data_IF_400373935069
#
_entry.id   IF_400373935069
#
_cell.length_a   1.000
_cell.length_b   1.000
_cell.length_c   1.000
_cell.angle_alpha   90.00
_cell.angle_beta   90.00
_cell.angle_gamma   90.00
#
_symmetry.space_group_name_H-M   'P 1'
#
loop_
_entity.id
_entity.type
_entity.pdbx_description
1 polymer ?
#
# COMPACT_ATOMS: atom_id res chain seq x y z
N UNK A 1 -14.99 -11.72 -15.31
CA UNK A 1 -12.87 -10.92 -15.49
C UNK A 1 -12.59 -11.66 -14.54
N UNK A 2 -11.57 -12.33 -14.82
CA UNK A 2 -10.19 -12.33 -13.90
C UNK A 2 -9.94 -11.28 -12.81
N UNK A 3 -10.34 -11.44 -11.62
CA UNK A 3 -9.34 -10.40 -10.63
C UNK A 3 -8.21 -9.74 -10.96
N UNK A 4 -7.98 -8.85 -11.03
CA UNK A 4 -6.31 -8.01 -10.62
C UNK A 4 -6.19 -7.85 -9.45
N UNK A 5 -6.34 -8.44 -8.46
CA UNK A 5 -5.56 -8.89 -7.29
C UNK A 5 -4.69 -9.62 -6.95
N UNK A 6 -3.51 -8.71 -6.33
CA UNK A 6 -2.37 -9.50 -6.30
C UNK A 6 -1.79 -9.34 -7.95
N UNK A 7 -1.96 -8.44 -9.30
CA UNK A 7 -1.32 -8.20 -10.16
C UNK A 7 -0.34 -6.82 -9.47
N UNK A 8 0.55 -6.55 -10.48
CA UNK A 8 1.18 -4.91 -11.08
C UNK A 8 0.82 -4.19 -12.00
N UNK A 9 0.13 -3.15 -11.83
CA UNK A 9 -0.09 -2.56 -12.70
C UNK A 9 0.99 -1.47 -13.29
N UNK A 10 1.44 -1.68 -14.45
CA UNK A 10 2.44 -0.91 -14.81
C UNK A 10 1.94 0.26 -15.96
N UNK A 11 2.19 1.96 -15.88
CA UNK A 11 2.19 2.55 -16.43
C UNK A 11 2.91 2.71 -18.13
N UNK A 12 1.97 2.80 -18.80
CA UNK A 12 2.40 2.51 -19.95
C UNK A 12 2.85 4.25 -20.28
N UNK A 13 4.34 4.11 -21.24
CA UNK A 13 4.36 5.51 -21.21
C UNK A 13 3.99 6.30 -22.18
N UNK A 14 2.69 6.21 -22.75
CA UNK A 14 1.69 7.84 -23.00
C UNK A 14 0.91 7.92 -22.06
N UNK A 15 0.96 7.50 -20.92
CA UNK A 15 -0.14 7.75 -19.73
C UNK A 15 0.68 9.31 -19.33
N UNK A 16 0.05 10.16 -19.18
CA UNK A 16 0.27 11.32 -18.89
C UNK A 16 -0.15 12.04 -17.71
N UNK A 17 -1.16 11.21 -16.98
CA UNK A 17 -1.72 11.61 -15.63
C UNK A 17 -0.46 11.59 -14.67
N UNK A 18 -0.47 12.65 -13.76
CA UNK A 18 0.68 12.90 -12.56
C UNK A 18 0.65 12.11 -11.56
N UNK A 19 -0.71 11.46 -11.71
CA UNK A 19 -0.71 10.42 -10.39
C UNK A 19 -0.07 9.23 -10.52
N UNK A 20 0.07 8.99 -11.64
CA UNK A 20 0.13 7.40 -12.02
C UNK A 20 1.27 7.14 -13.39
N UNK A 21 1.93 8.39 -13.94
CA UNK A 21 3.23 8.64 -14.63
C UNK A 21 4.24 7.63 -13.61
N UNK A 22 4.41 6.45 -14.77
CA UNK A 22 6.23 5.83 -14.63
C UNK A 22 5.57 5.25 -13.13
N UNK A 23 4.79 4.82 -13.05
CA UNK A 23 4.32 3.94 -12.23
C UNK A 23 4.30 2.53 -11.91
N UNK A 24 4.77 2.03 -10.61
CA UNK A 24 4.11 0.69 -10.27
C UNK A 24 2.95 0.13 -10.02
N UNK A 25 1.86 -0.08 -9.79
CA UNK A 25 0.87 -0.05 -8.28
C UNK A 25 0.90 -1.82 -7.99
N UNK A 26 0.55 -1.90 -7.05
CA UNK A 26 0.27 -3.68 -6.73
C UNK A 26 -1.20 -3.49 -6.50
N UNK A 27 -2.06 -4.20 -7.17
CA UNK A 27 -3.70 -4.34 -6.61
C UNK A 27 -3.88 -5.17 -5.24
N UNK A 28 -4.39 -4.65 -4.62
CA UNK A 28 -4.73 -5.69 -3.21
C UNK A 28 -6.10 -5.56 -2.80
N UNK A 29 -7.26 -5.58 -3.96
CA UNK A 29 -8.50 -5.54 -3.77
C UNK A 29 -9.22 -5.37 -5.52
N UNK A 30 -9.86 -5.94 -5.78
CA UNK A 30 -10.08 -5.71 -7.50
C UNK A 30 -11.80 -6.23 -7.39
N UNK A 31 -12.81 -6.36 -7.57
CA UNK A 31 -13.84 -6.81 -7.32
C UNK A 31 -15.36 -5.98 -8.03
N UNK A 32 -16.68 -5.84 -7.60
CA UNK A 32 -17.64 -5.11 -8.43
C UNK A 32 -17.99 -3.29 -8.10
N UNK A 33 -17.07 -3.56 -6.40
CA UNK A 33 -16.87 -2.23 -5.98
C UNK A 33 -16.05 -1.45 -6.34
N UNK A 34 -15.24 -1.85 -7.26
CA UNK A 34 -14.07 -1.06 -7.84
C UNK A 34 -12.87 -1.88 -7.31
N UNK A 35 -11.37 -1.31 -7.38
CA UNK A 35 -10.12 -1.55 -7.27
C UNK A 35 -9.25 -0.59 -6.13
N UNK A 36 -8.77 -1.06 -5.59
CA UNK A 36 -7.30 -0.54 -4.49
C UNK A 36 -6.45 -1.02 -4.81
N UNK A 37 -5.23 -0.05 -5.09
CA UNK A 37 -3.91 -0.71 -4.69
C UNK A 37 -3.00 0.09 -4.50
N UNK A 38 -1.42 0.32 -4.32
CA UNK A 38 -0.16 1.17 -3.90
C UNK A 38 0.70 1.05 -5.04
N UNK A 39 1.08 2.85 -5.41
CA UNK A 39 2.34 2.83 -5.90
C UNK A 39 3.28 2.20 -4.84
N UNK A 40 3.99 1.22 -5.79
CA UNK A 40 5.16 0.93 -4.95
C UNK A 40 6.80 1.83 -5.24
N UNK A 41 6.71 2.81 -6.04
CA UNK A 41 8.33 2.84 -6.66
C UNK A 41 7.66 4.66 -6.28
N UNK A 42 7.56 5.24 -5.72
CA UNK A 42 7.51 6.55 -5.43
C UNK A 42 7.97 7.04 -4.15
N UNK A 43 9.39 6.89 -3.94
CA UNK A 43 9.63 7.60 -2.55
C UNK A 43 9.73 8.80 -1.85
N UNK A 44 9.25 8.82 -1.14
CA UNK A 44 9.56 10.55 -0.88
C UNK A 44 10.68 10.91 0.10
N UNK A 45 10.89 12.55 0.15
CA UNK A 45 11.87 12.89 0.95
C UNK A 45 11.64 12.83 1.82
N UNK A 46 11.24 12.09 2.82
CA UNK A 46 10.82 12.05 4.34
C UNK A 46 10.73 10.49 4.63
N UNK A 47 11.44 10.31 6.31
CA UNK A 47 11.35 9.44 6.75
C UNK A 47 10.36 8.52 7.55
N UNK A 48 9.65 7.44 7.87
CA UNK A 48 9.32 7.27 8.71
C UNK A 48 8.86 7.61 9.99
N UNK A 49 10.44 8.11 10.76
CA UNK A 49 10.77 8.52 11.42
C UNK A 49 10.12 10.26 11.73
N UNK A 50 10.23 10.97 10.68
CA UNK A 50 9.64 12.16 10.90
C UNK A 50 8.70 12.12 10.38
N UNK A 51 7.70 11.46 9.31
CA UNK A 51 6.08 11.49 8.75
C UNK A 51 5.36 10.85 10.05
N UNK A 52 6.11 9.67 10.82
CA UNK A 52 4.79 8.65 11.12
C UNK A 52 5.83 7.74 12.40
N UNK A 53 6.06 8.62 13.35
CA UNK A 53 7.01 7.83 14.35
C UNK A 53 6.57 6.74 15.02
N UNK A 54 5.26 6.33 15.13
CA UNK A 54 4.33 5.56 15.44
C UNK A 54 4.75 4.25 15.11
N UNK A 55 5.01 4.52 13.64
CA UNK A 55 5.16 2.97 12.70
C UNK A 55 7.08 2.73 13.00
N UNK A 56 7.23 3.70 12.82
CA UNK A 56 8.72 3.76 12.66
C UNK A 56 9.73 2.51 13.52
N UNK A 57 9.19 1.91 14.56
CA UNK A 57 9.17 0.32 14.88
C UNK A 57 9.15 -0.72 13.57
N UNK A 58 8.69 -0.79 13.53
CA UNK A 58 7.92 -1.85 12.54
C UNK A 58 8.60 -1.90 10.82
N UNK A 59 9.58 -1.12 10.70
CA UNK A 59 9.76 -0.67 9.32
C UNK A 59 10.83 -0.18 9.37
N UNK A 60 11.99 0.43 10.29
CA UNK A 60 13.29 0.92 10.66
C UNK A 60 12.47 2.37 10.64
N UNK A 61 13.24 3.37 11.43
CA UNK A 61 13.16 4.96 11.37
C UNK A 61 14.08 5.17 10.28
N UNK A 62 15.28 4.80 9.68
CA UNK A 62 15.50 5.40 8.61
C UNK A 62 15.48 5.04 7.41
N UNK A 63 13.90 4.12 7.37
CA UNK A 63 13.31 3.65 6.35
C UNK A 63 12.77 5.13 5.24
N UNK A 64 12.56 5.17 4.10
CA UNK A 64 11.79 6.20 3.26
C UNK A 64 10.16 5.47 3.61
N UNK A 65 9.48 6.59 3.53
CA UNK A 65 8.04 6.35 3.45
C UNK A 65 7.70 6.81 1.84
N UNK A 66 6.85 6.20 1.21
CA UNK A 66 6.20 5.83 -0.56
C UNK A 66 5.02 6.67 -0.38
N UNK A 67 4.85 7.59 -1.22
CA UNK A 67 3.58 7.46 -1.84
C UNK A 67 2.61 6.74 -2.64
N UNK A 68 2.08 6.35 -1.96
CA UNK A 68 0.88 4.91 -2.18
C UNK A 68 -0.05 5.57 -2.78
N UNK A 69 -0.51 6.73 -3.17
CA UNK A 69 -1.49 7.03 -4.55
C UNK A 69 -2.27 8.64 -3.98
N UNK A 70 -2.99 8.88 -4.78
CA UNK A 70 -4.06 10.03 -4.69
C UNK A 70 -5.25 10.02 -3.65
N UNK A 71 -5.57 8.79 -2.77
CA UNK A 71 -6.25 8.98 -2.15
C UNK A 71 -6.29 9.15 -0.83
N UNK A 72 -6.73 9.81 -0.06
CA UNK A 72 -6.17 10.06 1.42
C UNK A 72 -4.76 10.14 1.63
N UNK A 73 -4.18 10.74 0.80
CA UNK A 73 -2.62 10.96 0.79
C UNK A 73 -2.24 11.04 2.27
N UNK A 74 -2.78 10.81 2.96
CA UNK A 74 -2.08 11.39 4.98
C UNK A 74 -2.60 10.23 5.72
N UNK A 75 -3.01 8.97 5.53
CA UNK A 75 -3.48 7.53 5.98
C UNK A 75 -2.23 6.99 5.58
N UNK A 76 -1.66 6.06 6.65
CA UNK A 76 -0.45 5.13 6.04
C UNK A 76 -1.46 3.84 6.25
N UNK A 77 -0.73 2.86 4.61
CA UNK A 77 -0.33 2.22 4.67
C UNK A 77 0.59 1.31 4.75
N UNK A 78 0.43 0.07 5.17
CA UNK A 78 1.27 -0.77 5.55
C UNK A 78 1.00 -1.90 4.33
N UNK A 79 2.10 -1.92 3.17
CA UNK A 79 2.14 -3.83 2.58
C UNK A 79 3.06 -4.53 3.72
N UNK A 80 2.53 -5.49 3.94
CA UNK A 80 3.62 -5.96 5.20
C UNK A 80 2.88 -7.93 5.16
N UNK A 81 4.44 -8.54 4.93
CA UNK A 81 4.14 -10.01 5.58
C UNK A 81 3.79 -10.20 7.06
N UNK A 82 3.17 -11.00 7.38
CA UNK A 82 2.60 -11.04 8.73
C UNK A 82 2.42 -12.70 8.84
N UNK A 83 2.08 -12.92 10.36
CA UNK A 83 2.62 -14.05 11.17
C UNK A 83 1.20 -14.86 10.58
N UNK A 84 0.04 -14.37 10.55
CA UNK A 84 -0.87 -15.02 10.05
C UNK A 84 -1.94 -13.88 8.91
N UNK A 85 -2.50 -14.66 7.89
CA UNK A 85 -3.17 -13.54 6.90
C UNK A 85 -4.49 -13.35 6.99
N UNK A 86 -4.94 -13.63 8.52
CA UNK A 86 -6.36 -13.18 9.10
C UNK A 86 -5.82 -11.50 10.07
N UNK A 87 -4.69 -11.50 9.75
CA UNK A 87 -4.39 -10.00 10.30
C UNK A 87 -4.71 -8.80 9.75
N UNK A 88 -4.43 -8.93 8.20
CA UNK A 88 -4.73 -8.02 7.07
C UNK A 88 -6.09 -7.64 6.85
N UNK A 89 -5.83 -5.92 6.57
CA UNK A 89 -7.39 -5.70 6.54
C UNK A 89 -7.56 -6.19 5.00
N UNK A 90 -6.52 -5.79 3.91
CA UNK A 90 -6.61 -6.51 2.30
C UNK A 90 -5.53 -8.15 2.23
N UNK A 91 -5.80 -9.34 2.31
CA UNK A 91 -4.97 -10.30 1.99
C UNK A 91 -4.82 -9.68 0.39
N UNK A 92 -4.22 -9.54 0.37
CA UNK A 92 -3.25 -9.55 -1.69
C UNK A 92 -3.17 -11.13 -1.95
N UNK A 93 -1.91 -11.73 -1.63
CA UNK A 93 -1.29 -13.13 -1.79
C UNK A 93 -0.95 -14.07 -0.38
N UNK A 94 -0.85 -15.22 -0.31
CA UNK A 94 -0.16 -15.64 0.81
C UNK A 94 -0.43 -15.29 2.02
N UNK A 95 0.69 -14.80 2.57
CA UNK A 95 0.68 -13.74 3.74
C UNK A 95 0.76 -12.35 3.67
N UNK A 96 1.03 -12.21 2.32
CA UNK A 96 0.76 -10.52 2.33
C UNK A 96 -0.06 -9.83 2.11
N UNK A 97 -0.09 -8.65 2.54
CA UNK A 97 -1.62 -7.65 2.80
C UNK A 97 -0.87 -6.44 2.77
N UNK A 98 -2.26 -5.67 2.88
CA UNK A 98 -2.42 -3.77 3.44
C UNK A 98 -3.05 -4.03 4.90
N UNK A 99 -2.30 -3.34 5.76
CA UNK A 99 -2.99 -2.33 6.35
C UNK A 99 -3.26 -1.09 6.59
N UNK A 100 -4.48 -0.93 6.66
CA UNK A 100 -4.76 0.46 6.28
C UNK A 100 -4.93 1.89 7.73
N UNK A 101 -4.78 2.42 7.83
CA UNK A 101 -5.29 3.93 9.08
C UNK A 101 -4.30 2.76 10.09
N UNK A 102 -5.17 3.18 11.04
CA UNK A 102 -4.58 2.58 13.00
C UNK A 102 -4.49 1.33 12.98
N UNK A 103 -3.02 0.74 12.80
CA UNK A 103 -2.30 -0.57 12.88
C UNK A 103 -2.93 -1.02 14.67
N UNK A 104 -3.43 -2.12 15.10
CA UNK A 104 -3.87 -2.24 16.25
C UNK A 104 -2.58 -3.29 16.56
N UNK A 105 -2.49 -3.21 17.96
CA UNK A 105 -1.10 -3.71 18.61
C UNK A 105 -0.91 -5.03 18.16
N UNK A 106 -1.81 -6.21 18.19
CA UNK A 106 -2.04 -7.49 18.07
C UNK A 106 -1.50 -7.44 16.12
N UNK A 107 -1.95 -6.78 15.50
CA UNK A 107 -1.52 -6.66 14.33
C UNK A 107 -0.10 -5.97 13.88
N UNK A 108 0.46 -4.88 14.94
CA UNK A 108 2.01 -4.98 14.66
C UNK A 108 2.41 -5.94 15.03
N UNK A 109 1.99 -6.57 16.22
CA UNK A 109 3.41 -8.02 17.23
C UNK A 109 3.46 -9.01 15.63
N UNK A 110 2.23 -9.37 14.65
CA UNK A 110 2.39 -9.99 13.56
C UNK A 110 3.28 -9.69 12.25
N UNK A 111 3.11 -8.95 12.59
CA UNK A 111 4.32 -7.74 10.72
C UNK A 111 5.53 -8.18 11.01
N UNK A 112 6.07 -9.15 10.25
CA UNK A 112 7.87 -9.81 10.09
C UNK A 112 8.15 -8.93 9.30
N UNK A 113 7.81 -8.06 8.31
CA UNK A 113 8.63 -7.27 7.49
C UNK A 113 7.33 -6.26 6.46
N UNK A 114 7.40 -4.98 6.17
CA UNK A 114 6.46 -4.06 6.14
C UNK A 114 7.33 -2.79 5.17
N UNK A 115 6.19 -2.19 4.42
CA UNK A 115 6.79 -0.77 3.74
C UNK A 115 5.94 0.12 4.28
N UNK A 116 6.19 1.06 4.13
CA UNK A 116 5.09 2.24 4.57
C UNK A 116 4.81 3.25 3.25
N UNK A 117 3.41 3.50 3.34
CA UNK A 117 3.29 4.10 2.10
C UNK A 117 2.43 5.61 2.84
N UNK A 118 2.09 6.41 1.73
CA UNK A 118 1.13 7.37 2.28
C UNK A 118 -0.04 7.68 1.22
N UNK A 119 -1.47 7.11 1.96
CA UNK A 119 -2.53 7.23 0.91
C UNK A 119 -2.36 5.85 -0.31
N UNK A 120 -2.92 5.60 -1.33
CA UNK A 120 -3.43 4.55 -1.85
C UNK A 120 -3.81 5.09 -3.19
N UNK A 121 -4.17 4.05 -3.98
CA UNK A 121 -4.56 4.34 -5.96
C UNK A 121 -6.02 3.84 -4.89
N UNK A 122 -6.99 4.41 -6.15
CA UNK A 122 -8.35 3.33 -5.68
C UNK A 122 -9.29 3.72 -7.33
N UNK A 123 -9.87 2.91 -7.84
CA UNK A 123 -10.81 2.91 -9.39
C UNK A 123 -12.26 2.33 -9.12
N UNK A 124 -13.11 3.37 -9.45
CA UNK A 124 -14.57 3.07 -9.12
C UNK A 124 -15.34 1.60 -9.96
N UNK A 125 -16.23 1.53 -9.79
CA UNK A 125 -16.75 0.31 -10.39
C UNK A 125 -16.52 0.54 -11.46
N UNK A 126 -16.04 -0.47 -12.71
CA UNK A 126 -16.10 -0.29 -14.36
C UNK A 126 -14.66 0.28 -15.07
N UNK A 127 -13.84 0.57 -13.94
CA UNK A 127 -12.67 1.57 -14.64
C UNK A 127 -11.74 0.63 -14.92
#
# INVERSE_FOLDING_TARGET
>A
MDSLKGQLLISSGGLFDPNFRHTVVLVGAHGPEGALGVILNRMLDVTVQEAIPDLAPLVGGEAHLFEGGPVQPHEPVLLAEMTDPGLADLLVFDAVGFLVGDVAAEMKAGILRARLFAGHAGWGPGQ
#
